data_IF_703559927494
#
_entry.id   IF_703559927494
#
_cell.length_a   1.000
_cell.length_b   1.000
_cell.length_c   1.000
_cell.angle_alpha   90.00
_cell.angle_beta   90.00
_cell.angle_gamma   90.00
#
_symmetry.space_group_name_H-M   'P 1'
#
loop_
_entity.id
_entity.type
_entity.pdbx_description
1 polymer ?
#
# COMPACT_ATOMS: atom_id res chain seq x y z
N UNK A 1 -12.39 13.28 -9.20
CA UNK A 1 -12.53 12.70 -7.80
C UNK A 1 -11.22 12.06 -7.57
N UNK A 2 -10.87 12.29 -6.46
CA UNK A 2 -9.66 11.90 -5.93
C UNK A 2 -9.80 10.09 -4.75
N UNK A 3 -8.78 9.51 -5.08
CA UNK A 3 -9.10 8.51 -4.09
C UNK A 3 -7.97 9.11 -3.05
N UNK A 4 -8.53 9.07 -1.46
CA UNK A 4 -7.62 9.99 -0.59
C UNK A 4 -7.16 9.37 0.31
N UNK A 5 -6.81 7.73 0.19
CA UNK A 5 -6.39 6.90 1.27
C UNK A 5 -5.22 7.55 1.64
N UNK A 6 -4.41 7.89 0.67
CA UNK A 6 -3.03 8.45 0.94
C UNK A 6 -2.77 10.06 0.82
N UNK A 7 -4.01 10.77 1.35
CA UNK A 7 -3.46 12.19 0.92
C UNK A 7 -2.53 13.03 1.74
N UNK A 8 -2.30 12.64 2.90
CA UNK A 8 -1.20 13.50 3.89
C UNK A 8 0.07 13.09 3.18
N UNK A 9 0.22 11.83 3.33
CA UNK A 9 1.62 11.28 2.82
C UNK A 9 2.06 12.24 1.02
N UNK A 10 1.47 12.57 0.14
CA UNK A 10 1.13 13.37 -0.91
C UNK A 10 1.36 14.50 -0.42
N UNK A 11 0.91 15.07 0.15
CA UNK A 11 1.10 16.07 0.52
C UNK A 11 2.34 16.68 0.99
N UNK A 12 2.71 15.51 2.33
CA UNK A 12 3.96 15.92 2.90
C UNK A 12 4.99 16.01 1.57
N UNK A 13 5.27 14.96 0.35
CA UNK A 13 5.65 15.21 -0.88
C UNK A 13 5.89 16.45 -1.72
N UNK A 14 4.51 16.85 -1.47
CA UNK A 14 4.25 18.23 -2.55
C UNK A 14 5.29 19.73 -1.65
N UNK A 15 4.71 19.22 0.26
CA UNK A 15 5.85 20.02 1.10
C UNK A 15 7.49 20.61 0.40
N UNK A 16 7.79 18.78 0.62
CA UNK A 16 9.28 18.47 0.72
C UNK A 16 10.26 18.88 -0.37
N UNK A 17 9.12 18.43 -1.85
CA UNK A 17 9.87 18.49 -3.43
C UNK A 17 9.32 19.95 -3.97
N UNK A 18 8.28 20.35 -4.20
CA UNK A 18 8.00 20.96 -4.51
C UNK A 18 8.04 22.52 -4.23
N UNK A 19 9.05 23.53 -5.04
CA UNK A 19 9.13 24.60 -5.12
C UNK A 19 7.71 25.69 -4.59
N UNK A 20 8.05 26.51 -3.58
CA UNK A 20 7.01 27.40 -3.11
C UNK A 20 5.94 26.69 -2.40
N UNK A 21 6.28 25.89 -1.68
CA UNK A 21 5.35 24.77 -0.79
C UNK A 21 6.02 24.44 0.61
N UNK A 22 7.34 25.07 0.85
CA UNK A 22 8.22 24.84 1.59
C UNK A 22 7.81 25.00 3.36
N UNK A 23 7.00 26.36 3.23
CA UNK A 23 6.56 27.44 4.12
C UNK A 23 4.94 26.63 4.78
N UNK A 24 4.34 26.37 3.53
CA UNK A 24 2.55 26.14 3.78
C UNK A 24 2.75 24.59 5.06
N UNK A 25 1.74 24.79 5.34
CA UNK A 25 1.64 23.49 6.33
C UNK A 25 0.68 23.02 5.32
N UNK A 26 0.83 21.56 6.18
CA UNK A 26 0.30 19.86 5.60
C UNK A 26 -1.05 20.35 5.08
N UNK A 27 -2.01 20.88 6.18
CA UNK A 27 -3.14 21.49 5.90
C UNK A 27 -3.98 22.06 5.09
N UNK A 28 -2.99 23.38 4.56
CA UNK A 28 -2.83 24.51 3.78
C UNK A 28 -2.42 23.12 2.36
N UNK A 29 -1.77 22.59 2.28
CA UNK A 29 -1.54 21.84 0.89
C UNK A 29 -2.63 21.01 0.74
N UNK A 30 -3.70 20.33 1.67
CA UNK A 30 -4.57 19.25 1.42
C UNK A 30 -5.61 19.80 1.24
N UNK A 31 -5.83 21.42 1.56
CA UNK A 31 -6.74 22.23 1.44
C UNK A 31 -6.95 22.58 -0.02
N UNK A 32 -5.24 23.26 -1.06
CA UNK A 32 -5.39 23.49 -2.22
C UNK A 32 -5.69 21.61 -2.74
N UNK A 33 -4.78 21.10 -2.28
CA UNK A 33 -5.25 19.49 -3.05
C UNK A 33 -6.47 19.62 -3.91
N UNK A 34 -7.73 19.41 -2.55
CA UNK A 34 -8.87 19.43 -2.52
C UNK A 34 -9.47 20.59 -3.51
N UNK A 35 -8.97 21.70 -3.81
CA UNK A 35 -9.90 22.64 -4.68
C UNK A 35 -9.80 21.94 -6.05
N UNK A 36 -9.29 21.41 -6.53
CA UNK A 36 -9.25 20.64 -7.44
C UNK A 36 -9.75 19.41 -7.89
N UNK A 37 -10.64 19.24 -6.67
CA UNK A 37 -11.23 17.79 -7.02
C UNK A 37 -13.12 18.35 -6.92
N UNK A 38 -13.79 17.50 -7.11
CA UNK A 38 -15.39 17.64 -7.62
C UNK A 38 -16.46 16.25 -6.29
N UNK A 39 -15.31 15.97 -5.85
CA UNK A 39 -15.49 14.89 -5.07
C UNK A 39 -14.18 13.99 -4.77
N UNK A 40 -14.69 12.95 -3.63
CA UNK A 40 -13.64 12.02 -2.95
C UNK A 40 -14.19 10.58 -2.32
N UNK A 41 -13.16 9.77 -2.65
CA UNK A 41 -13.69 8.57 -1.86
C UNK A 41 -12.03 8.12 -0.84
N UNK A 42 -12.30 8.16 0.20
CA UNK A 42 -11.52 7.82 1.47
C UNK A 42 -11.22 6.82 2.33
N UNK A 43 -10.73 6.04 2.37
CA UNK A 43 -10.27 4.74 3.23
C UNK A 43 -9.41 5.26 4.29
N UNK A 44 -10.18 5.77 5.66
CA UNK A 44 -9.72 6.31 6.65
C UNK A 44 -8.65 5.05 7.34
N UNK A 45 -8.55 3.84 6.75
CA UNK A 45 -7.89 2.88 7.55
C UNK A 45 -6.25 3.15 7.16
N UNK A 46 -5.61 4.29 6.80
CA UNK A 46 -4.53 5.06 5.88
C UNK A 46 -3.78 6.15 6.70
N UNK A 47 -4.01 7.22 5.97
CA UNK A 47 -3.95 8.80 6.86
C UNK A 47 -4.55 8.55 8.07
N UNK A 48 -5.50 8.81 7.59
CA UNK A 48 -5.88 9.15 9.06
C UNK A 48 -5.84 7.91 10.42
N UNK A 49 -5.01 7.10 10.40
CA UNK A 49 -4.17 6.25 11.36
C UNK A 49 -5.34 5.68 12.59
N UNK A 50 -6.51 5.04 11.74
CA UNK A 50 -7.78 4.14 12.42
C UNK A 50 -7.72 2.81 12.15
N UNK A 51 -8.23 2.23 12.83
CA UNK A 51 -8.35 0.72 12.27
C UNK A 51 -9.95 0.42 11.26
N UNK A 52 -10.73 0.89 11.26
CA UNK A 52 -11.72 1.18 10.42
C UNK A 52 -12.08 2.16 10.06
N UNK A 53 -12.98 2.66 9.14
CA UNK A 53 -13.65 3.67 8.57
C UNK A 53 -13.40 4.03 7.10
N UNK A 54 -14.11 4.91 6.76
CA UNK A 54 -14.36 5.35 5.37
C UNK A 54 -15.02 6.64 5.27
N UNK A 55 -15.20 7.34 3.86
CA UNK A 55 -16.18 8.61 3.88
C UNK A 55 -16.19 8.90 2.30
N UNK A 56 -17.06 9.22 1.90
CA UNK A 56 -16.99 10.08 0.63
C UNK A 56 -17.13 11.54 0.51
N UNK A 57 -16.58 12.37 0.11
CA UNK A 57 -16.88 13.62 0.20
C UNK A 57 -17.17 14.04 -1.14
N UNK A 58 -17.83 15.29 -1.54
CA UNK A 58 -18.45 16.16 -2.82
C UNK A 58 -18.73 17.55 -2.35
N UNK A 59 -18.21 18.03 -3.56
CA UNK A 59 -18.57 19.57 -3.75
C UNK A 59 -20.07 19.71 -3.96
N UNK A 60 -20.66 19.09 -5.08
CA UNK A 60 -22.14 19.20 -5.26
C UNK A 60 -23.17 18.42 -4.63
N UNK A 61 -23.63 19.34 -4.26
CA UNK A 61 -25.04 19.06 -3.42
C UNK A 61 -25.77 17.75 -3.85
N UNK A 62 -26.34 18.08 -5.55
CA UNK A 62 -26.93 16.87 -5.98
C UNK A 62 -26.15 15.55 -6.00
N UNK A 63 -25.21 15.28 -6.51
CA UNK A 63 -23.76 13.95 -6.24
C UNK A 63 -24.21 13.27 -4.35
N UNK A 64 -24.23 14.28 -3.53
CA UNK A 64 -24.16 13.90 -2.25
C UNK A 64 -25.78 13.32 -2.33
N UNK A 65 -26.90 13.86 -2.47
CA UNK A 65 -28.17 13.17 -2.57
C UNK A 65 -28.26 12.19 -3.13
N UNK A 66 -27.48 11.75 -4.10
CA UNK A 66 -27.51 10.42 -4.60
C UNK A 66 -26.86 9.60 -4.25
N UNK A 67 -25.70 9.91 -3.47
CA UNK A 67 -24.81 8.97 -2.99
C UNK A 67 -25.22 8.40 -1.86
N UNK A 68 -26.88 9.24 -1.27
CA UNK A 68 -26.84 9.12 -0.06
C UNK A 68 -27.91 8.26 0.48
N UNK A 69 -28.77 7.93 -1.08
CA UNK A 69 -29.39 7.00 -1.17
C UNK A 69 -28.90 4.81 -1.41
N UNK A 70 -27.50 5.36 -1.89
CA UNK A 70 -26.89 4.35 -1.81
C UNK A 70 -26.59 3.82 -0.30
N UNK A 71 -25.89 4.79 0.18
CA UNK A 71 -24.62 4.75 1.35
C UNK A 71 -26.49 4.63 2.53
N UNK A 72 -27.46 4.84 2.72
CA UNK A 72 -28.42 3.96 3.35
C UNK A 72 -28.69 2.81 2.82
N UNK A 73 -28.62 2.33 1.48
CA UNK A 73 -28.94 0.70 1.41
C UNK A 73 -27.71 -0.30 1.82
N UNK A 74 -26.53 0.23 1.54
CA UNK A 74 -25.42 -0.49 1.53
C UNK A 74 -24.69 -0.68 3.00
N UNK A 75 -24.69 0.77 3.78
CA UNK A 75 -23.44 1.09 5.09
C UNK A 75 -24.52 1.20 6.17
N UNK A 76 -25.06 2.20 5.90
CA UNK A 76 -26.41 2.83 6.96
C UNK A 76 -26.72 4.25 6.89
N UNK A 77 -27.36 4.29 7.76
CA UNK A 77 -27.96 5.97 7.82
C UNK A 77 -26.61 7.14 7.57
N UNK A 78 -27.33 8.21 6.51
CA UNK A 78 -25.88 9.47 6.59
C UNK A 78 -25.14 9.99 7.59
N UNK A 79 -25.44 9.92 9.21
CA UNK A 79 -24.90 10.35 10.29
C UNK A 79 -24.00 9.44 10.76
N UNK A 80 -23.87 8.26 10.17
CA UNK A 80 -23.01 6.96 10.78
C UNK A 80 -21.98 6.08 9.56
N UNK A 81 -23.18 5.86 8.40
CA UNK A 81 -22.28 5.22 7.15
C UNK A 81 -21.53 3.99 7.29
N UNK A 82 -22.33 3.31 8.90
CA UNK A 82 -21.94 1.80 9.35
C UNK A 82 -21.04 1.77 10.26
N UNK A 83 -20.53 3.41 10.68
CA UNK A 83 -19.10 3.40 11.76
C UNK A 83 -20.00 3.53 13.33
N UNK A 84 -19.41 2.97 14.06
CA UNK A 84 -19.72 3.10 15.78
C UNK A 84 -19.45 4.54 15.81
N UNK A 85 -20.25 5.48 16.96
CA UNK A 85 -19.86 6.80 17.17
C UNK A 85 -18.41 6.83 17.66
N UNK A 86 -17.63 5.99 18.05
CA UNK A 86 -16.59 5.85 18.32
C UNK A 86 -15.59 6.15 17.58
N UNK A 87 -15.82 5.16 16.42
CA UNK A 87 -14.73 5.23 15.30
C UNK A 87 -14.45 6.56 14.36
N UNK A 88 -16.09 7.41 14.36
CA UNK A 88 -16.08 8.37 13.90
C UNK A 88 -14.87 9.38 14.85
N UNK A 89 -15.34 9.07 16.40
CA UNK A 89 -14.02 10.29 16.80
C UNK A 89 -13.15 9.53 16.54
N UNK A 90 -12.56 8.89 16.80
CA UNK A 90 -11.32 8.73 16.48
C UNK A 90 -10.87 8.61 15.06
N UNK A 91 -11.62 8.84 13.66
CA UNK A 91 -11.32 9.23 12.71
C UNK A 91 -11.04 10.68 13.13
N UNK A 92 -11.76 11.19 13.53
CA UNK A 92 -11.53 12.84 13.43
C UNK A 92 -10.26 13.38 13.98
N UNK A 93 -9.72 12.69 15.33
CA UNK A 93 -8.49 12.64 15.77
C UNK A 93 -7.34 12.40 15.00
N UNK A 94 -7.44 11.12 14.22
CA UNK A 94 -6.42 10.71 13.01
C UNK A 94 -6.48 11.47 11.93
N UNK A 95 -7.84 12.36 11.86
CA UNK A 95 -7.34 13.24 10.42
C UNK A 95 -6.84 14.27 11.05
N UNK A 96 -6.69 15.13 12.48
CA UNK A 96 -5.84 16.05 12.66
C UNK A 96 -4.72 15.46 12.37
N UNK A 97 -4.21 14.49 13.63
CA UNK A 97 -2.62 13.76 13.84
C UNK A 97 -2.03 13.67 12.24
N UNK A 98 -2.50 13.25 11.78
CA UNK A 98 -2.47 12.57 10.76
C UNK A 98 -1.80 13.40 9.23
N UNK A 99 -2.16 14.96 9.52
CA UNK A 99 -1.63 15.69 8.89
C UNK A 99 -0.94 16.72 9.86
N UNK A 100 -0.12 16.57 10.75
CA UNK A 100 0.79 17.12 11.47
C UNK A 100 2.21 16.52 10.82
N UNK A 101 3.04 17.78 11.06
CA UNK A 101 4.67 17.89 9.74
C UNK A 101 5.90 16.64 10.23
N UNK A 102 5.41 17.03 11.36
CA UNK A 102 6.82 15.80 12.50
C UNK A 102 6.38 14.42 12.30
N UNK A 103 5.10 14.22 12.80
CA UNK A 103 4.04 13.10 12.19
C UNK A 103 4.43 12.34 10.78
N UNK A 104 4.34 13.08 9.99
CA UNK A 104 4.46 12.64 8.45
C UNK A 104 5.75 12.52 8.13
N UNK A 105 6.82 13.79 8.48
CA UNK A 105 8.29 13.38 8.56
C UNK A 105 8.81 11.82 9.21
N UNK A 106 8.46 11.65 9.99
CA UNK A 106 9.16 10.48 10.85
C UNK A 106 8.07 9.37 10.39
N UNK A 107 6.82 8.86 9.82
CA UNK A 107 6.65 8.20 8.90
C UNK A 107 7.09 7.85 8.03
N UNK A 108 7.62 8.81 6.79
CA UNK A 108 8.12 8.86 5.89
C UNK A 108 9.69 8.59 5.59
N UNK A 109 10.21 8.91 6.60
CA UNK A 109 11.68 8.32 7.25
C UNK A 109 12.11 7.45 7.26
N UNK A 110 11.33 6.80 8.48
CA UNK A 110 11.07 5.26 8.68
C UNK A 110 10.84 4.61 7.33
N UNK A 111 10.57 4.63 6.38
CA UNK A 111 10.21 4.36 5.21
C UNK A 111 11.67 4.22 4.23
N UNK A 112 11.74 5.35 3.83
CA UNK A 112 13.23 5.82 3.11
C UNK A 112 14.57 5.06 4.05
N UNK A 113 14.68 5.07 5.46
CA UNK A 113 15.19 4.21 6.23
C UNK A 113 15.31 2.35 5.89
N UNK A 114 14.50 2.39 5.65
CA UNK A 114 14.35 0.69 5.33
C UNK A 114 15.23 0.44 3.56
N UNK A 115 14.59 1.45 2.60
CA UNK A 115 15.04 1.62 1.42
C UNK A 115 15.96 1.63 1.29
N UNK A 116 16.75 2.63 2.13
CA UNK A 116 18.52 2.74 2.06
C UNK A 116 19.11 1.75 2.83
N UNK A 117 18.56 1.08 4.03
CA UNK A 117 18.99 -0.15 4.17
C UNK A 117 19.27 -1.29 2.87
N UNK A 118 17.91 -1.59 2.34
CA UNK A 118 18.11 -2.93 1.57
C UNK A 118 18.83 -2.68 0.20
N UNK A 119 18.99 -0.84 0.14
CA UNK A 119 20.21 -0.39 -1.29
C UNK A 119 21.61 -0.42 -1.04
N UNK A 120 21.76 -1.00 0.21
CA UNK A 120 23.40 -0.73 0.60
C UNK A 120 23.44 -2.45 0.63
N UNK A 121 22.58 -3.00 0.84
CA UNK A 121 22.84 -4.55 0.73
C UNK A 121 22.60 -4.93 -0.87
N UNK A 122 22.32 -4.01 -2.03
CA UNK A 122 22.35 -4.14 -3.61
C UNK A 122 20.94 -4.72 -3.78
N UNK A 123 19.99 -5.14 -2.90
CA UNK A 123 18.81 -5.34 -3.18
C UNK A 123 17.92 -4.64 -4.29
N UNK A 124 17.32 -5.34 -5.50
CA UNK A 124 16.64 -4.62 -6.34
C UNK A 124 15.45 -3.89 -6.03
N UNK A 125 15.00 -3.06 -5.93
CA UNK A 125 13.47 -1.61 -5.93
C UNK A 125 13.46 -0.87 -6.77
N UNK A 126 12.32 -0.77 -6.74
CA UNK A 126 11.52 1.02 -7.52
C UNK A 126 12.38 1.68 -6.37
N UNK A 127 12.67 3.15 -7.19
CA UNK A 127 12.79 3.97 -6.62
C UNK A 127 12.04 5.34 -7.28
N UNK A 128 12.39 6.49 -7.06
CA UNK A 128 12.53 6.71 -5.38
C UNK A 128 11.51 5.81 -4.63
N UNK A 129 11.34 5.82 -3.58
CA UNK A 129 10.63 5.36 -1.99
C UNK A 129 9.43 6.18 -2.11
N UNK A 130 8.32 5.81 -2.26
CA UNK A 130 6.89 6.29 -1.75
C UNK A 130 6.84 6.05 -0.40
N UNK A 131 5.64 6.67 -0.23
CA UNK A 131 5.45 7.23 1.84
C UNK A 131 5.08 5.88 2.31
N UNK A 132 4.55 5.15 1.59
CA UNK A 132 3.97 4.07 2.75
C UNK A 132 4.77 2.48 2.57
N UNK A 133 5.57 2.14 1.67
CA UNK A 133 6.29 0.87 1.44
C UNK A 133 7.80 0.85 0.69
N UNK A 134 8.33 0.00 0.70
CA UNK A 134 9.47 -0.58 -0.02
C UNK A 134 8.62 -1.56 -0.93
N UNK A 135 8.85 -1.36 -2.12
CA UNK A 135 8.63 -2.36 -3.62
C UNK A 135 9.55 -3.03 -4.32
N UNK A 136 10.28 -4.11 -3.41
CA UNK A 136 11.25 -4.82 -4.31
C UNK A 136 10.71 -5.29 -5.59
N UNK A 137 11.82 -5.26 -6.42
CA UNK A 137 11.38 -5.91 -8.09
C UNK A 137 11.92 -7.19 -8.36
N UNK A 138 11.06 -8.01 -7.99
CA UNK A 138 11.10 -9.51 -8.05
C UNK A 138 12.03 -10.29 -9.18
N UNK A 139 11.15 -9.65 -10.45
CA UNK A 139 12.21 -10.18 -11.40
C UNK A 139 13.43 -9.76 -11.32
N UNK A 140 13.93 -8.61 -11.16
CA UNK A 140 15.22 -8.46 -10.67
C UNK A 140 16.12 -9.19 -9.19
N UNK A 141 14.76 -9.63 -8.81
CA UNK A 141 15.57 -10.67 -7.47
C UNK A 141 15.80 -11.33 -8.02
N UNK A 142 14.75 -12.16 -8.41
CA UNK A 142 14.73 -13.54 -8.78
C UNK A 142 14.63 -14.11 -10.61
N UNK A 143 15.73 -13.52 -11.26
CA UNK A 143 15.62 -13.51 -12.81
C UNK A 143 15.58 -14.64 -13.50
N UNK A 144 15.95 -16.23 -12.61
CA UNK A 144 16.11 -17.39 -13.03
C UNK A 144 14.53 -17.76 -13.11
N UNK A 145 13.29 -17.60 -11.74
CA UNK A 145 12.36 -18.19 -12.25
C UNK A 145 11.06 -17.36 -13.49
N UNK A 146 10.76 -18.36 -13.73
CA UNK A 146 9.98 -18.11 -15.06
C UNK A 146 9.10 -17.53 -14.55
N UNK A 147 7.97 -16.40 -15.38
CA UNK A 147 7.20 -15.62 -14.98
C UNK A 147 5.81 -16.38 -14.59
N UNK A 148 5.32 -18.02 -15.16
CA UNK A 148 4.25 -18.54 -14.96
C UNK A 148 4.88 -19.29 -13.68
N UNK A 149 5.05 -18.97 -12.80
CA UNK A 149 6.15 -19.53 -11.67
C UNK A 149 5.51 -18.36 -10.51
N UNK A 150 5.16 -17.55 -10.82
CA UNK A 150 4.47 -16.31 -9.74
C UNK A 150 5.79 -15.84 -8.86
N UNK A 151 6.38 -15.06 -9.71
CA UNK A 151 8.30 -14.98 -9.25
C UNK A 151 8.17 -13.90 -7.61
N UNK A 152 7.15 -12.98 -8.25
CA UNK A 152 7.02 -11.92 -6.43
C UNK A 152 5.93 -12.66 -5.47
N UNK A 153 5.41 -14.03 -5.97
CA UNK A 153 4.67 -14.71 -4.72
C UNK A 153 5.85 -15.44 -3.84
N UNK A 154 6.60 -16.12 -5.08
CA UNK A 154 7.74 -16.92 -4.38
C UNK A 154 8.45 -16.36 -3.33
N UNK A 155 8.70 -15.23 -4.17
CA UNK A 155 10.02 -14.08 -3.45
C UNK A 155 9.46 -14.11 -1.54
N UNK A 156 7.55 -13.48 -1.91
CA UNK A 156 7.17 -13.02 -1.04
C UNK A 156 7.66 -14.73 0.15
N UNK A 157 7.25 -15.55 0.12
CA UNK A 157 7.65 -17.02 0.40
C UNK A 157 8.39 -16.90 0.90
N UNK A 158 9.78 -16.40 0.22
CA UNK A 158 10.95 -17.24 0.60
C UNK A 158 11.47 -16.03 2.06
N UNK A 159 11.04 -14.75 2.11
CA UNK A 159 11.15 -13.97 2.86
C UNK A 159 10.60 -14.25 3.90
N UNK A 160 9.39 -14.69 4.44
CA UNK A 160 8.69 -15.21 5.25
C UNK A 160 9.51 -16.48 6.08
N UNK A 161 10.06 -17.76 5.08
CA UNK A 161 10.02 -18.56 5.49
C UNK A 161 11.60 -18.28 6.38
N UNK A 162 12.74 -17.15 6.03
CA UNK A 162 13.72 -16.80 6.18
C UNK A 162 13.53 -16.07 7.41
N UNK A 163 12.21 -14.91 7.58
CA UNK A 163 12.28 -14.32 8.94
C UNK A 163 11.59 -14.08 9.26
N UNK A 164 10.09 -14.72 9.14
CA UNK A 164 9.01 -14.54 9.53
C UNK A 164 8.26 -13.26 8.86
N UNK A 165 8.82 -12.25 8.22
CA UNK A 165 8.02 -11.13 7.30
C UNK A 165 7.30 -11.49 6.34
N UNK A 166 5.98 -11.00 6.38
CA UNK A 166 5.12 -10.82 5.95
C UNK A 166 5.05 -9.80 4.57
N UNK A 167 5.46 -10.03 3.57
CA UNK A 167 5.09 -9.24 2.09
C UNK A 167 4.14 -9.65 1.59
N UNK A 168 4.28 -8.93 0.66
CA UNK A 168 2.30 -8.71 -0.39
C UNK A 168 3.13 -8.95 -1.70
N UNK A 169 2.67 -9.92 -2.67
CA UNK A 169 3.02 -10.09 -3.99
C UNK A 169 1.95 -8.46 -4.47
N UNK A 170 2.58 -7.79 -5.53
CA UNK A 170 1.60 -7.04 -6.10
C UNK A 170 2.18 -7.25 -7.77
N UNK A 171 1.61 -8.15 -8.40
CA UNK A 171 2.60 -8.83 -9.79
C UNK A 171 1.26 -9.21 -10.16
N UNK A 172 1.59 -10.58 -10.96
CA UNK A 172 0.92 -11.52 -11.81
C UNK A 172 -0.35 -11.88 -10.96
N UNK A 173 -0.39 -12.53 -9.74
CA UNK A 173 -1.28 -12.88 -9.25
C UNK A 173 -2.22 -11.89 -8.80
N UNK A 174 -2.11 -10.94 -8.35
CA UNK A 174 -2.75 -9.29 -7.70
C UNK A 174 -3.57 -9.11 -9.59
N UNK A 175 -2.66 -8.77 -10.24
CA UNK A 175 -3.25 -8.41 -11.63
C UNK A 175 -4.51 -9.55 -12.50
N UNK A 176 -4.49 -10.71 -11.81
CA UNK A 176 -5.60 -11.58 -12.00
C UNK A 176 -5.82 -12.35 -13.12
N UNK A 177 -6.83 -13.37 -13.49
CA UNK A 177 -7.16 -13.12 -15.22
C UNK A 177 -7.66 -12.10 -15.97
N UNK A 178 -6.99 -12.63 -16.98
CA UNK A 178 -8.06 -11.78 -18.34
C UNK A 178 -9.28 -12.37 -17.76
N UNK A 179 -10.09 -11.00 -17.67
CA UNK A 179 -11.91 -11.33 -17.65
C UNK A 179 -12.29 -12.17 -19.07
N UNK A 180 -12.29 -11.89 -20.23
CA UNK A 180 -12.37 -12.49 -21.59
C UNK A 180 -11.25 -13.74 -21.87
N UNK A 181 -10.02 -13.95 -21.61
CA UNK A 181 -9.34 -15.27 -21.95
C UNK A 181 -9.18 -15.98 -21.11
N UNK A 182 -9.30 -15.91 -20.01
CA UNK A 182 -9.07 -16.41 -18.87
C UNK A 182 -7.27 -16.50 -18.90
N UNK A 183 -6.44 -15.69 -19.20
CA UNK A 183 -5.24 -16.01 -19.29
C UNK A 183 -4.56 -15.39 -18.39
N UNK A 184 -3.35 -15.66 -17.50
CA UNK A 184 -2.45 -14.79 -17.08
C UNK A 184 -2.56 -13.55 -17.80
N UNK A 185 -2.74 -12.26 -16.64
CA UNK A 185 -2.08 -10.79 -16.67
C UNK A 185 -0.80 -10.69 -16.58
N UNK A 186 0.36 -10.65 -17.06
CA UNK A 186 1.98 -10.33 -16.74
C UNK A 186 2.02 -8.92 -16.54
N UNK A 187 1.66 -8.10 -15.79
CA UNK A 187 2.13 -7.08 -15.58
C UNK A 187 3.65 -6.44 -15.90
N UNK A 188 4.03 -5.82 -16.20
CA UNK A 188 5.08 -4.87 -16.31
C UNK A 188 5.91 -5.12 -14.64
N UNK A 189 5.45 -4.34 -13.57
CA UNK A 189 5.88 -4.12 -12.53
C UNK A 189 5.25 -5.67 -11.78
N UNK A 190 6.61 -6.73 -11.27
CA UNK A 190 6.59 -7.86 -10.60
C UNK A 190 6.78 -7.65 -9.40
N UNK A 191 6.05 -7.68 -7.95
CA UNK A 191 7.05 -6.84 -6.87
C UNK A 191 6.51 -7.46 -5.67
N UNK A 192 7.15 -7.50 -4.87
CA UNK A 192 6.93 -7.58 -3.42
C UNK A 192 7.16 -6.59 -2.67
N UNK A 193 5.79 -6.19 -1.64
CA UNK A 193 5.17 -5.19 -1.20
C UNK A 193 5.85 -5.28 0.32
N UNK A 194 6.40 -4.49 0.96
CA UNK A 194 6.79 -3.97 2.30
C UNK A 194 6.16 -2.95 2.94
N UNK A 195 5.02 -3.08 3.48
CA UNK A 195 4.13 -1.95 3.68
C UNK A 195 4.37 -1.65 4.97
N UNK A 196 4.30 -0.58 5.55
CA UNK A 196 5.22 -0.51 7.31
C UNK A 196 3.39 0.20 7.84
N UNK A 197 3.24 -0.30 8.76
CA UNK A 197 1.86 0.27 9.58
C UNK A 197 2.65 1.45 10.44
N UNK A 198 1.86 2.63 10.32
CA UNK A 198 1.90 3.92 11.10
C UNK A 198 1.77 3.57 12.32
N UNK A 199 3.03 4.07 12.96
CA UNK A 199 3.37 3.71 14.65
C UNK A 199 3.61 2.73 14.98
N UNK A 200 3.89 1.37 14.35
CA UNK A 200 3.79 0.42 15.19
C UNK A 200 5.04 -0.40 15.25
N UNK A 201 6.09 -0.26 14.55
CA UNK A 201 7.55 -0.86 14.51
C UNK A 201 8.92 0.69 14.65
N UNK A 202 9.58 0.02 14.72
CA UNK A 202 10.95 0.81 15.54
C UNK A 202 12.08 0.65 14.39
N UNK A 203 12.55 1.71 14.56
CA UNK A 203 14.26 1.13 13.21
C UNK A 203 14.90 0.18 13.52
N UNK A 204 14.73 -0.83 14.57
CA UNK A 204 15.30 -2.23 14.87
C UNK A 204 14.43 -3.08 14.19
N UNK A 205 13.49 -3.05 13.92
CA UNK A 205 12.55 -3.86 13.40
C UNK A 205 12.54 -3.67 11.30
N UNK A 206 12.91 -2.52 11.19
CA UNK A 206 13.42 -1.95 9.75
C UNK A 206 14.88 -2.78 9.61
N UNK A 207 15.92 -2.86 10.67
CA UNK A 207 16.81 -3.92 10.02
C UNK A 207 16.66 -4.86 10.39
N UNK A 208 15.78 -5.40 11.51
CA UNK A 208 15.73 -7.19 10.79
C UNK A 208 15.03 -7.07 9.86
N UNK A 209 14.21 -6.88 9.14
CA UNK A 209 13.42 -6.63 7.85
C UNK A 209 14.65 -6.54 6.78
N UNK A 210 15.55 -5.84 6.78
CA UNK A 210 16.38 -5.80 5.89
C UNK A 210 17.80 -6.59 6.04
N UNK A 211 17.88 -7.05 6.81
CA UNK A 211 18.75 -8.09 7.36
C UNK A 211 17.91 -9.78 6.42
N UNK A 212 16.73 -9.33 6.96
CA UNK A 212 15.83 -10.83 6.46
C UNK A 212 16.14 -11.09 4.75
N UNK A 213 15.57 -9.87 4.36
CA UNK A 213 15.24 -9.78 2.93
C UNK A 213 17.18 -10.10 2.01
N UNK A 214 17.90 -9.70 2.76
CA UNK A 214 19.49 -9.66 2.47
C UNK A 214 20.20 -11.12 2.60
N UNK A 215 19.93 -11.50 3.45
CA UNK A 215 19.88 -13.33 3.42
C UNK A 215 18.98 -14.08 2.77
N UNK A 216 17.77 -13.52 1.73
CA UNK A 216 17.37 -14.02 1.26
C UNK A 216 17.98 -13.93 -0.46
N UNK A 217 18.37 -12.48 -0.60
CA UNK A 217 19.60 -12.13 -2.00
C UNK A 217 20.58 -12.75 -1.81
N UNK A 218 21.32 -12.83 -0.84
CA UNK A 218 22.76 -13.44 -1.05
C UNK A 218 22.32 -14.86 -2.12
N UNK A 219 21.27 -15.42 -0.56
CA UNK A 219 20.83 -17.17 -1.06
C UNK A 219 20.05 -17.22 -2.80
N UNK A 220 19.57 -16.11 -3.29
CA UNK A 220 18.74 -15.80 -4.74
C UNK A 220 19.18 -17.35 -5.37
N UNK A 221 20.58 -17.67 -5.72
CA UNK A 221 20.79 -18.29 -7.00
C UNK A 221 20.28 -19.65 -6.46
N UNK A 222 19.78 -20.17 -5.47
CA UNK A 222 19.49 -21.54 -4.99
C UNK A 222 18.07 -21.56 -5.19
N UNK A 223 17.25 -20.47 -5.43
CA UNK A 223 16.01 -20.02 -5.48
C UNK A 223 15.57 -20.36 -7.07
N UNK A 224 15.32 -21.85 -7.90
CA UNK A 224 14.86 -22.14 -8.93
C UNK A 224 13.82 -22.06 -9.43
N UNK A 225 12.93 -22.43 -8.24
CA UNK A 225 11.86 -22.80 -8.71
C UNK A 225 10.50 -21.84 -7.70
N UNK A 226 9.27 -21.51 -8.72
CA UNK A 226 8.11 -20.87 -8.13
C UNK A 226 6.81 -22.07 -7.76
N UNK A 227 6.25 -21.43 -8.19
CA UNK A 227 4.62 -21.79 -7.69
C UNK A 227 3.67 -22.34 -8.94
N UNK A 228 2.95 -23.47 -8.68
CA UNK A 228 1.32 -23.75 -9.57
C UNK A 228 0.17 -22.80 -8.64
N UNK A 229 -0.74 -22.91 -9.49
CA UNK A 229 -2.11 -22.95 -8.86
C UNK A 229 -2.95 -24.16 -8.66
N UNK A 230 -3.38 -24.43 -7.75
CA UNK A 230 -3.94 -25.32 -7.20
C UNK A 230 -5.57 -25.18 -7.43
N UNK A 231 -5.74 -23.94 -6.78
CA UNK A 231 -7.10 -23.92 -6.56
C UNK A 231 -7.21 -22.26 -6.41
N UNK A 232 -7.81 -21.89 -7.23
CA UNK A 232 -8.14 -20.37 -7.42
C UNK A 232 -9.60 -20.02 -7.35
N UNK A 233 -9.70 -18.89 -6.60
CA UNK A 233 -11.66 -18.10 -7.34
C UNK A 233 -11.67 -17.58 -8.43
N UNK A 234 -12.75 -17.10 -8.85
CA UNK A 234 -13.19 -16.44 -10.42
C UNK A 234 -12.12 -15.44 -10.02
N UNK A 235 -12.75 -14.19 -8.99
CA UNK A 235 -11.98 -13.01 -9.12
C UNK A 235 -11.20 -13.00 -7.93
N UNK A 236 -10.11 -11.83 -8.25
CA UNK A 236 -9.41 -11.47 -6.46
C UNK A 236 -9.03 -12.58 -5.85
N UNK A 237 -8.29 -13.18 -7.24
CA UNK A 237 -8.07 -14.69 -6.41
C UNK A 237 -6.48 -14.29 -5.92
N UNK A 238 -5.68 -13.85 -5.39
CA UNK A 238 -4.80 -12.91 -4.13
C UNK A 238 -4.74 -13.47 -3.12
N UNK A 239 -6.29 -13.26 -2.80
CA UNK A 239 -6.98 -13.30 -0.98
C UNK A 239 -6.50 -14.59 -0.75
N UNK A 240 -7.50 -15.56 -1.76
CA UNK A 240 -7.58 -17.59 -1.34
C UNK A 240 -6.85 -18.68 -2.09
N UNK A 241 -5.97 -18.16 -3.01
CA UNK A 241 -5.25 -19.02 -3.77
C UNK A 241 -5.05 -19.92 -3.13
N UNK A 242 -4.70 -21.24 -3.58
CA UNK A 242 -3.76 -22.29 -2.87
C UNK A 242 -2.73 -22.57 -3.84
N UNK A 243 -1.37 -22.84 -3.39
CA UNK A 243 -0.58 -22.50 -4.51
C UNK A 243 -0.04 -24.28 -4.27
N UNK A 244 1.06 -24.63 -4.73
CA UNK A 244 1.74 -25.71 -4.86
C UNK A 244 3.30 -25.77 -4.83
N UNK A 245 4.50 -26.30 -4.61
CA UNK A 245 5.60 -25.74 -4.92
C UNK A 245 5.94 -26.38 -6.08
N UNK A 246 7.04 -25.90 -6.80
CA UNK A 246 7.30 -26.76 -8.37
C UNK A 246 8.29 -27.57 -8.01
#
# INVERSE_FOLDING_TARGET
IFDSARFAENAYFIKTREAGYEDKTIKEIVKEMYSYADGMTMSSKKDAIVNMGGFIGFRERKMYEEASVYNIMFEGFVTYGGMSGRDMNALTQGLLEGTEFDYLETRIKQVEYLGEKLKSYGVPMLEPFGGHAIFLNAKAFLPQIPKEEYIAQKLATEIYLEGGVRGVEIGTMLADRDPDTRENRYPELEMVRLAIPRRVYTNSHMDYVAASVANVYEQRNKITRGFKILREPPIMRHFTVELEKL
#
